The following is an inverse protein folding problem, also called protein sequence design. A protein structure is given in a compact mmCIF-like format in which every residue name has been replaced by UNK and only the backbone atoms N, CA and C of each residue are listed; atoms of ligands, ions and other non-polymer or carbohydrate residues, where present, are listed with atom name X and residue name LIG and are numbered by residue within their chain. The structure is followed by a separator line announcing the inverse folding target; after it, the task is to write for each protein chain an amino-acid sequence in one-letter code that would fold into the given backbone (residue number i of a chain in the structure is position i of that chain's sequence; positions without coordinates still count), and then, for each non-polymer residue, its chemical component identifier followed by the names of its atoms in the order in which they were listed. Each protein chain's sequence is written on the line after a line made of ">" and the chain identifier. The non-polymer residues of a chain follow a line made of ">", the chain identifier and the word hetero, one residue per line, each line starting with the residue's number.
data_IF_514079582727
#
_entry.id   IF_514079582727
#
_cell.length_a   1.000
_cell.length_b   1.000
_cell.length_c   1.000
_cell.angle_alpha   90.00
_cell.angle_beta   90.00
_cell.angle_gamma   90.00
#
_symmetry.space_group_name_H-M   'P 1'
#
loop_
_entity.id
_entity.type
_entity.pdbx_description
1 polymer ?
#
# COMPACT_ATOMS: atom_id res chain seq x y z
N UNK A 1 -5.86 -15.55 2.71
CA UNK A 1 -4.78 -14.70 2.45
C UNK A 1 -5.99 -13.00 2.10
N UNK A 2 -5.51 -11.73 2.38
CA UNK A 2 -6.50 -10.43 2.39
C UNK A 2 -6.54 -9.86 0.88
N UNK A 3 -7.88 -9.71 0.21
CA UNK A 3 -8.06 -9.79 -1.08
C UNK A 3 -7.43 -8.21 -1.36
N UNK A 4 -7.03 -7.27 -0.89
CA UNK A 4 -6.50 -6.21 -1.32
C UNK A 4 -7.62 -5.34 -2.14
N UNK A 5 -9.14 -4.89 -1.23
CA UNK A 5 -10.11 -4.75 -2.09
C UNK A 5 -9.64 -3.33 -2.55
N UNK A 6 -9.80 -2.54 -3.52
CA UNK A 6 -9.74 -1.23 -3.73
C UNK A 6 -10.38 -0.17 -2.36
N UNK A 7 -12.08 -0.33 -1.87
CA UNK A 7 -12.47 0.30 -0.87
C UNK A 7 -11.37 0.31 0.19
N UNK A 8 -10.94 -0.86 1.02
CA UNK A 8 -10.29 -1.13 1.85
C UNK A 8 -8.95 -0.25 2.30
N UNK A 9 -8.25 -0.44 0.70
CA UNK A 9 -6.86 0.27 0.24
C UNK A 9 -6.84 2.08 0.88
N UNK A 10 -8.23 2.25 0.04
CA UNK A 10 -8.78 3.81 0.15
C UNK A 10 -9.15 3.97 1.88
N UNK A 11 -9.48 3.78 2.23
CA UNK A 11 -10.38 3.67 3.84
C UNK A 11 -8.51 3.95 4.73
N UNK A 12 -7.93 2.96 4.32
CA UNK A 12 -6.60 3.55 5.16
C UNK A 12 -5.77 4.50 4.53
N UNK A 13 -5.75 4.90 3.29
CA UNK A 13 -5.28 6.36 2.67
C UNK A 13 -6.01 7.18 3.40
N UNK A 14 -7.02 6.82 3.51
CA UNK A 14 -7.50 8.44 4.63
C UNK A 14 -7.69 8.51 5.74
N UNK A 15 -6.76 7.59 6.40
CA UNK A 15 -6.12 7.56 7.80
C UNK A 15 -5.27 8.79 8.03
N UNK A 16 -5.88 9.90 9.02
CA UNK A 16 -4.41 11.37 8.95
C UNK A 16 -3.27 10.85 9.44
N UNK A 17 -3.33 9.49 10.06
CA UNK A 17 -1.50 9.02 10.37
C UNK A 17 -0.96 8.24 8.84
N UNK A 18 -1.81 7.50 8.01
CA UNK A 18 -1.08 7.21 6.55
C UNK A 18 -1.19 8.83 5.54
N UNK A 19 -1.75 9.91 5.89
CA UNK A 19 -1.66 10.72 5.39
C UNK A 19 -0.29 11.85 5.47
N UNK A 20 -0.17 12.09 6.64
CA UNK A 20 1.17 12.72 7.20
C UNK A 20 2.12 11.84 7.08
N UNK A 21 2.49 10.16 6.83
CA UNK A 21 3.64 9.72 6.88
C UNK A 21 3.71 9.60 5.21
N UNK A 22 2.84 9.82 4.76
CA UNK A 22 3.20 9.57 3.21
C UNK A 22 2.71 10.95 2.24
N UNK A 23 2.33 11.93 2.94
CA UNK A 23 2.53 13.21 2.50
C UNK A 23 0.96 14.13 1.81
N UNK A 24 0.13 12.58 1.84
CA UNK A 24 -1.48 13.33 1.37
C UNK A 24 -1.95 14.49 2.25
N UNK A 25 -2.79 14.98 1.69
CA UNK A 25 -3.56 15.56 1.95
C UNK A 25 -5.18 15.45 2.07
N UNK A 26 -6.03 15.60 2.68
CA UNK A 26 -7.22 15.20 2.67
C UNK A 26 -8.05 15.56 1.17
N UNK A 27 -7.49 15.77 0.13
CA UNK A 27 -8.18 16.66 -1.25
C UNK A 27 -7.77 16.03 -2.04
N UNK A 28 -6.39 14.49 -2.11
CA UNK A 28 -5.75 14.06 -2.54
C UNK A 28 -6.13 12.40 -2.57
N UNK A 29 -7.34 12.37 -1.94
CA UNK A 29 -7.99 10.91 -1.35
C UNK A 29 -9.04 10.76 -2.43
N UNK A 30 -9.62 12.11 -2.45
CA UNK A 30 -10.56 12.22 -3.27
C UNK A 30 -9.96 11.65 -5.15
N UNK A 31 -9.01 12.69 -5.41
CA UNK A 31 -8.58 12.10 -6.66
C UNK A 31 -7.53 10.70 -6.71
N UNK A 32 -7.38 10.32 -5.81
CA UNK A 32 -6.95 8.47 -5.96
C UNK A 32 -8.37 8.07 -6.02
N UNK A 33 -9.27 8.17 -5.13
CA UNK A 33 -10.48 7.71 -5.42
C UNK A 33 -11.27 7.13 -6.82
N UNK A 34 -10.91 8.47 -7.50
CA UNK A 34 -11.62 9.00 -8.79
C UNK A 34 -10.21 7.89 -9.74
N UNK A 35 -9.08 8.09 -9.56
CA UNK A 35 -8.19 7.28 -10.45
C UNK A 35 -8.70 5.80 -10.01
N UNK A 36 -8.54 5.24 -9.37
CA UNK A 36 -8.74 3.48 -8.87
C UNK A 36 -9.91 3.29 -9.79
N UNK A 37 -11.06 4.18 -9.62
CA UNK A 37 -12.41 3.94 -10.38
C UNK A 37 -12.27 3.59 -11.78
N UNK A 38 -11.70 4.92 -12.67
CA UNK A 38 -11.46 5.47 -13.69
C UNK A 38 -10.64 4.40 -14.58
N UNK A 39 -9.68 3.53 -13.93
CA UNK A 39 -8.51 2.63 -14.40
C UNK A 39 -9.52 1.06 -13.91
N UNK A 40 -10.57 1.30 -12.97
CA UNK A 40 -11.10 -0.23 -12.71
C UNK A 40 -10.32 -0.76 -12.17
N UNK A 41 -9.86 -0.73 -10.53
CA UNK A 41 -9.31 -1.64 -9.91
C UNK A 41 -10.56 -1.70 -9.04
N UNK A 42 -10.39 -3.29 -8.54
CA UNK A 42 -11.23 -3.89 -7.37
C UNK A 42 -10.84 -4.55 -6.87
N UNK A 43 -9.95 -5.36 -7.01
CA UNK A 43 -9.14 -6.27 -5.68
C UNK A 43 -8.19 -7.16 -6.50
N UNK A 44 -7.15 -7.54 -5.60
CA UNK A 44 -5.86 -8.11 -5.55
C UNK A 44 -4.56 -7.73 -6.09
N UNK A 45 -3.37 -8.11 -6.00
CA UNK A 45 -2.25 -7.46 -6.27
C UNK A 45 -2.31 -7.71 -7.71
N UNK A 46 -2.26 -8.71 -8.57
CA UNK A 46 -1.90 -8.90 -9.17
C UNK A 46 -2.50 -10.46 -9.64
N UNK A 47 -2.27 -11.15 -10.90
CA UNK A 47 -2.64 -12.48 -11.59
C UNK A 47 -2.30 -13.84 -10.55
N UNK A 48 -1.03 -13.07 -9.94
CA UNK A 48 -0.41 -14.37 -9.11
C UNK A 48 -0.97 -14.71 -7.81
N UNK A 49 -1.01 -13.30 -7.22
CA UNK A 49 -2.03 -13.14 -6.33
C UNK A 49 -3.40 -13.62 -6.01
N UNK A 50 -4.42 -13.72 -7.13
CA UNK A 50 -5.43 -14.58 -7.63
C UNK A 50 -5.27 -15.69 -7.66
N UNK A 51 -4.09 -16.51 -7.94
CA UNK A 51 -3.75 -17.99 -8.42
C UNK A 51 -3.41 -18.16 -6.97
N UNK A 52 -2.83 -17.81 -6.17
CA UNK A 52 -2.58 -18.21 -4.72
C UNK A 52 -3.98 -18.23 -3.75
N UNK A 53 -4.47 -17.74 -3.99
CA UNK A 53 -5.62 -17.85 -3.53
C UNK A 53 -7.04 -19.02 -4.18
N UNK A 54 -6.66 -19.58 -5.21
CA UNK A 54 -7.21 -20.52 -5.80
C UNK A 54 -8.12 -19.46 -6.62
N UNK A 55 -8.12 -18.54 -7.40
CA UNK A 55 -8.90 -18.12 -8.80
C UNK A 55 -8.37 -17.62 -9.72
N UNK A 56 -9.14 -17.68 -10.55
CA UNK A 56 -8.52 -17.60 -12.28
C UNK A 56 -7.26 -16.68 -12.38
N UNK A 57 -6.40 -16.52 -12.87
CA UNK A 57 -5.60 -15.88 -13.04
C UNK A 57 -5.19 -14.71 -13.97
N UNK A 58 -5.97 -13.62 -13.89
CA UNK A 58 -6.14 -12.44 -14.76
C UNK A 58 -5.87 -10.97 -14.07
N UNK A 59 -5.08 -10.65 -14.93
CA UNK A 59 -4.83 -9.23 -14.33
C UNK A 59 -6.35 -7.91 -14.33
N UNK A 60 -6.89 -7.81 -14.99
CA UNK A 60 -7.68 -7.66 -15.57
C UNK A 60 -8.65 -7.05 -13.44
N UNK A 61 -8.74 -5.63 -13.75
CA UNK A 61 -9.34 -4.74 -12.34
C UNK A 61 -8.53 -5.46 -11.05
N UNK A 62 -6.72 -5.93 -10.90
CA UNK A 62 -6.04 -5.86 -10.60
C UNK A 62 -5.52 -4.43 -10.16
N UNK A 63 -4.37 -4.60 -8.66
CA UNK A 63 -3.89 -3.23 -8.62
C UNK A 63 -2.82 -3.13 -9.70
N UNK A 64 -2.26 -3.91 -9.70
CA UNK A 64 -1.03 -4.01 -11.22
C UNK A 64 -1.48 -3.10 -12.54
N UNK A 65 -2.48 -4.51 -12.51
CA UNK A 65 -3.51 -3.72 -14.35
C UNK A 65 -3.86 -2.15 -13.74
N UNK A 66 -4.19 -1.37 -13.18
CA UNK A 66 -4.99 -0.43 -13.03
C UNK A 66 -3.22 0.58 -12.61
N UNK A 67 -2.21 0.09 -11.90
CA UNK A 67 -0.77 0.84 -11.69
C UNK A 67 -0.58 0.97 -13.51
N UNK A 68 -0.34 0.29 -14.07
CA UNK A 68 0.44 0.08 -15.08
C UNK A 68 -0.40 0.65 -16.13
N UNK A 69 -1.93 1.12 -15.83
CA UNK A 69 -2.82 2.10 -16.87
C UNK A 69 -1.92 3.53 -16.12
N UNK A 70 -2.11 3.80 -15.13
CA UNK A 70 -1.84 5.77 -14.80
C UNK A 70 -0.27 5.52 -14.81
N UNK A 71 0.37 4.74 -14.83
CA UNK A 71 2.16 4.89 -15.40
C UNK A 71 2.72 5.50 -16.99
N UNK A 72 1.61 4.29 -17.68
CA UNK A 72 1.50 4.10 -19.21
C UNK A 72 1.07 5.84 -19.21
N UNK A 73 -0.14 6.23 -19.03
CA UNK A 73 -0.56 7.90 -19.47
C UNK A 73 0.36 8.77 -19.08
N UNK A 74 0.92 8.79 -17.61
CA UNK A 74 1.78 9.73 -17.24
C UNK A 74 2.95 9.49 -18.63
N UNK A 75 3.59 8.52 -18.65
CA UNK A 75 4.86 8.14 -19.82
C UNK A 75 4.67 8.78 -21.05
N UNK A 76 3.16 8.82 -21.58
CA UNK A 76 2.65 8.80 -23.09
C UNK A 76 2.39 10.10 -23.43
N UNK A 77 2.04 11.58 -21.66
CA UNK A 77 1.44 12.71 -22.10
C UNK A 77 1.81 13.64 -23.37
N UNK A 78 0.41 13.36 -24.07
CA UNK A 78 1.04 13.94 -25.64
C UNK A 78 1.11 13.13 -26.98
N UNK A 79 0.39 11.80 -26.78
CA UNK A 79 0.71 10.90 -27.50
C UNK A 79 -0.98 10.68 -27.78
N UNK A 80 -1.24 10.73 -28.83
CA UNK A 80 -2.84 9.96 -29.01
C UNK A 80 -2.59 8.74 -28.95
N UNK A 81 -4.31 8.24 -28.52
CA UNK A 81 -4.48 6.99 -28.31
C UNK A 81 -4.03 5.69 -28.87
N UNK A 82 -3.01 5.02 -27.95
CA UNK A 82 -1.83 4.05 -28.57
C UNK A 82 -1.92 3.08 -28.17
N UNK A 83 -2.68 1.83 -27.80
CA UNK A 83 -2.54 0.37 -27.36
C UNK A 83 -0.77 0.06 -27.10
N UNK A 84 -0.57 0.06 -25.64
CA UNK A 84 0.90 -0.26 -25.78
C UNK A 84 1.01 -1.09 -25.07
N UNK A 85 1.45 -2.36 -25.94
CA UNK A 85 1.26 -3.82 -25.40
C UNK A 85 -0.07 -4.37 -24.83
N UNK A 86 -1.22 -3.64 -25.43
CA UNK A 86 -2.39 -3.88 -24.73
C UNK A 86 -3.31 -3.62 -23.63
N UNK A 87 -2.28 -2.76 -23.58
CA UNK A 87 -2.49 -1.55 -22.26
C UNK A 87 -3.18 -0.39 -22.61
N UNK A 88 -4.78 0.18 -22.42
CA UNK A 88 -4.96 1.61 -22.82
C UNK A 88 -4.28 2.55 -21.64
N UNK A 89 -3.20 3.47 -21.62
CA UNK A 89 -3.28 4.58 -20.97
C UNK A 89 -4.39 5.22 -20.37
N UNK A 90 -4.05 5.60 -18.97
CA UNK A 90 -5.14 6.67 -18.43
C UNK A 90 -4.50 8.38 -18.70
N UNK A 91 -5.03 8.96 -19.77
CA UNK A 91 -4.56 10.05 -19.97
C UNK A 91 -4.54 11.47 -19.11
N UNK A 92 -5.51 11.40 -18.13
CA UNK A 92 -5.71 12.58 -17.48
C UNK A 92 -4.95 12.84 -15.74
N UNK A 93 -3.73 12.71 -16.22
CA UNK A 93 -2.70 12.87 -15.16
C UNK A 93 -2.32 14.41 -15.25
N UNK A 94 -1.86 15.16 -15.29
CA UNK A 94 -1.32 16.75 -15.17
C UNK A 94 -0.46 17.48 -14.25
N UNK A 95 0.66 17.92 -14.38
CA UNK A 95 1.35 18.90 -13.43
C UNK A 95 1.49 18.09 -12.16
N UNK A 96 1.03 18.97 -10.79
CA UNK A 96 1.09 18.38 -9.66
C UNK A 96 0.84 16.64 -9.18
N UNK A 97 -0.28 16.51 -9.97
CA UNK A 97 -0.69 14.87 -10.06
C UNK A 97 0.32 13.86 -10.03
N UNK A 98 1.55 14.06 -10.72
CA UNK A 98 2.74 13.31 -10.87
C UNK A 98 3.29 13.12 -9.38
N UNK A 99 2.84 13.50 -8.48
CA UNK A 99 4.06 14.24 -7.19
C UNK A 99 3.01 12.91 -6.54
N UNK A 100 1.48 13.37 -6.46
CA UNK A 100 0.75 12.67 -5.85
C UNK A 100 0.63 10.86 -6.32
N UNK A 101 1.07 10.58 -7.64
CA UNK A 101 0.93 9.35 -8.24
C UNK A 101 2.19 8.97 -7.37
N UNK A 102 3.58 9.64 -7.48
CA UNK A 102 4.43 9.09 -7.06
C UNK A 102 4.33 8.39 -5.66
N UNK A 103 3.56 9.43 -4.83
CA UNK A 103 3.70 8.89 -3.37
C UNK A 103 2.43 7.87 -3.28
N UNK A 104 1.65 7.59 -3.96
CA UNK A 104 0.69 6.73 -4.04
C UNK A 104 1.45 5.34 -4.27
N UNK A 105 2.21 5.08 -5.29
CA UNK A 105 2.80 3.96 -5.66
C UNK A 105 4.22 3.79 -4.70
N UNK A 106 4.64 4.71 -3.55
CA UNK A 106 5.52 4.35 -2.37
C UNK A 106 4.16 3.88 -1.54
N UNK A 107 3.65 4.55 -0.95
CA UNK A 107 2.41 3.77 -0.12
C UNK A 107 2.04 2.68 -0.69
N UNK A 108 1.97 1.97 -1.58
CA UNK A 108 1.10 0.71 -2.29
C UNK A 108 2.46 -0.44 -1.96
N UNK A 109 3.61 0.42 -2.70
CA UNK A 109 4.84 -1.06 -2.06
C UNK A 109 5.17 -1.43 -1.10
N UNK A 110 4.71 -0.11 0.03
CA UNK A 110 5.25 -0.34 1.19
C UNK A 110 4.15 -0.85 1.83
N UNK A 111 2.74 -1.00 1.74
CA UNK A 111 1.62 -1.99 2.08
C UNK A 111 1.37 -3.15 1.34
N UNK A 112 1.70 -3.16 0.65
CA UNK A 112 1.92 -4.38 -0.31
C UNK A 112 2.98 -5.45 0.08
N UNK A 113 4.80 -4.80 0.21
CA UNK A 113 5.46 -5.76 0.77
C UNK A 113 5.59 -5.86 2.83
N UNK A 114 4.85 -4.89 3.60
CA UNK A 114 4.30 -5.22 4.86
C UNK A 114 3.09 -6.26 5.22
N UNK A 115 1.94 -6.04 3.72
CA UNK A 115 1.21 -7.62 4.36
C UNK A 115 1.91 -9.00 4.09
N UNK A 116 2.96 -9.17 3.05
CA UNK A 116 4.01 -10.40 2.42
C UNK A 116 4.67 -10.57 3.53
N UNK A 117 5.25 -9.54 4.56
CA UNK A 117 5.82 -10.17 5.76
C UNK A 117 5.27 -10.67 7.35
N UNK A 118 3.55 -10.43 6.97
CA UNK A 118 2.81 -10.40 7.93
C UNK A 118 2.22 -11.97 8.02
N UNK A 119 2.97 -12.62 6.65
CA UNK A 119 2.74 -14.47 6.34
C UNK A 119 3.71 -15.43 6.93
N UNK A 120 3.01 -16.15 7.55
CA UNK A 120 3.78 -17.43 7.87
C UNK A 120 4.62 -17.54 9.21
N UNK A 121 4.59 -18.70 10.16
CA UNK A 121 4.94 -18.25 11.64
C UNK A 121 6.21 -17.68 11.88
N UNK A 122 6.02 -17.28 12.68
CA UNK A 122 7.43 -16.67 13.17
C UNK A 122 7.50 -16.57 15.21
N UNK A 123 8.75 -16.46 15.67
CA UNK A 123 8.72 -16.31 16.99
C UNK A 123 8.33 -15.08 17.21
N UNK A 124 7.86 -14.97 18.86
CA UNK A 124 7.74 -13.65 19.39
C UNK A 124 8.92 -13.12 19.14
N UNK A 125 10.01 -12.83 18.69
CA UNK A 125 11.33 -11.88 18.72
C UNK A 125 11.18 -11.74 17.15
N UNK A 126 10.81 -12.74 16.28
CA UNK A 126 10.96 -12.07 14.86
C UNK A 126 9.43 -11.24 14.67
N UNK A 127 8.29 -11.54 15.37
CA UNK A 127 6.90 -10.50 15.45
C UNK A 127 7.78 -9.26 15.69
N UNK A 128 8.42 -9.37 16.66
CA UNK A 128 8.70 -8.06 17.56
C UNK A 128 9.26 -6.88 16.23
N UNK A 129 10.41 -7.67 15.65
CA UNK A 129 11.38 -6.89 14.73
C UNK A 129 10.38 -6.47 13.53
N UNK A 130 8.96 -7.55 12.89
CA UNK A 130 8.20 -7.17 12.07
C UNK A 130 7.22 -6.03 12.36
N UNK A 131 7.11 -6.02 13.05
CA UNK A 131 6.17 -4.89 13.94
C UNK A 131 7.02 -3.42 14.02
N UNK A 132 8.09 -3.55 14.74
CA UNK A 132 8.64 -2.27 14.68
C UNK A 132 8.76 -2.20 13.44
N UNK A 133 9.36 -2.77 12.49
CA UNK A 133 9.57 -2.02 11.02
C UNK A 133 8.18 -1.76 10.72
N UNK A 134 6.78 -2.35 10.88
CA UNK A 134 5.78 -1.54 10.59
C UNK A 134 5.71 -0.17 11.43
N UNK A 135 5.69 -0.01 12.27
CA UNK A 135 5.38 1.19 13.27
C UNK A 135 6.57 2.07 12.29
N UNK A 136 7.86 1.79 12.11
CA UNK A 136 8.43 3.02 11.04
C UNK A 136 8.39 3.10 9.61
N UNK A 137 7.52 2.31 9.01
CA UNK A 137 7.20 2.58 7.69
C UNK A 137 5.81 3.50 7.72
N UNK A 138 5.00 2.94 8.29
CA UNK A 138 4.12 3.75 8.49
C UNK A 138 3.32 4.86 9.48
N UNK A 139 3.93 4.88 10.77
CA UNK A 139 3.88 6.18 11.60
C UNK A 139 5.32 7.04 11.42
N UNK A 140 4.72 8.69 11.57
CA UNK A 140 5.87 9.38 11.41
C UNK A 140 6.15 9.80 13.49
N UNK A 141 7.01 10.18 13.81
CA UNK A 141 7.40 10.26 14.93
C UNK A 141 7.34 11.52 15.13
N UNK A 142 6.47 12.77 15.40
CA UNK A 142 6.61 13.76 16.19
C UNK A 142 5.78 14.33 17.32
N UNK A 143 6.23 15.55 17.85
CA UNK A 143 5.64 15.87 19.19
C UNK A 143 4.48 15.33 20.21
N UNK A 144 3.38 15.32 18.96
CA UNK A 144 2.36 14.52 19.20
C UNK A 144 2.41 13.44 19.85
N UNK A 145 2.94 12.48 18.74
CA UNK A 145 2.57 10.93 18.57
C UNK A 145 4.08 10.51 19.59
N UNK A 146 5.10 11.40 19.70
CA UNK A 146 6.14 10.47 19.98
C UNK A 146 6.06 9.57 21.49
N UNK A 147 5.30 10.02 22.67
CA UNK A 147 4.54 9.45 23.68
C UNK A 147 3.78 7.99 23.60
N UNK A 148 2.91 8.17 22.65
CA UNK A 148 2.14 7.07 22.24
C UNK A 148 3.09 6.33 21.21
N UNK A 149 3.95 6.41 20.53
CA UNK A 149 4.98 5.51 19.62
C UNK A 149 5.94 4.79 20.75
N UNK A 150 6.28 5.34 21.99
CA UNK A 150 7.63 5.13 22.94
C UNK A 150 6.52 3.51 23.67
N UNK A 151 5.50 4.05 24.12
CA UNK A 151 4.59 3.21 24.82
C UNK A 151 4.48 1.94 23.71
N UNK A 152 4.20 2.35 22.69
CA UNK A 152 4.07 1.00 21.50
C UNK A 152 5.16 0.32 21.44
N UNK A 153 6.56 0.80 20.87
CA UNK A 153 7.67 0.37 20.92
C UNK A 153 8.07 -0.33 22.37
N UNK A 154 7.56 0.09 23.26
CA UNK A 154 8.30 -0.57 24.60
C UNK A 154 7.25 -1.84 24.74
N UNK A 155 5.82 -1.91 24.20
CA UNK A 155 5.21 -3.24 24.60
C UNK A 155 5.89 -4.14 23.37
N UNK A 156 6.28 -3.63 22.10
CA UNK A 156 6.77 -4.73 21.27
C UNK A 156 7.70 -5.64 21.54
N UNK A 157 8.78 -4.61 22.57
CA UNK A 157 10.32 -4.99 22.65
C UNK A 157 9.85 -6.42 24.23
N UNK A 158 8.86 -5.85 25.29
CA UNK A 158 8.05 -6.93 25.71
C UNK A 158 8.13 -8.13 25.66
N UNK A 159 7.71 -8.21 24.17
CA UNK A 159 7.07 -9.43 23.67
C UNK A 159 8.35 -10.32 23.28
N UNK A 160 9.67 -9.38 22.52
CA UNK A 160 10.86 -10.50 22.71
C UNK A 160 10.93 -10.78 23.67
N UNK A 161 11.17 -10.38 25.00
CA UNK A 161 11.44 -10.75 26.21
C UNK A 161 10.54 -11.79 26.91
N UNK A 162 9.34 -11.58 26.63
CA UNK A 162 8.19 -13.01 27.10
C UNK A 162 9.08 -14.68 26.21
N UNK A 163 9.40 -14.42 25.15
CA UNK A 163 10.19 -15.71 24.27
C UNK A 163 11.25 -16.15 25.36
N UNK A 164 12.33 -15.51 25.81
CA UNK A 164 13.18 -16.15 26.57
C UNK A 164 12.88 -16.90 28.22
N UNK A 165 11.50 -16.36 28.48
CA UNK A 165 11.17 -16.75 29.50
C UNK A 165 9.90 -18.15 29.59
N UNK A 166 9.84 -18.58 28.62
CA UNK A 166 8.62 -19.97 28.26
C UNK A 166 9.72 -21.00 27.77
N UNK A 167 10.72 -20.87 27.26
CA UNK A 167 11.61 -22.26 27.27
C UNK A 167 11.58 -23.04 26.06
N UNK A 168 10.49 -22.58 25.21
CA UNK A 168 10.22 -23.19 23.85
C UNK A 168 10.80 -22.77 22.74
#
# INVERSE_FOLDING_TARGET
>A
GRRFEAPEIIDILDSPVVQKRFGFRAEDTELLLRWVNDVRIRWGKDREHRRQMGLPAFDEGSWKSGIDRLLLGYALMGNEEKLFKSILPYDDIEGNETEILGRFLEFLGCLFSSVDELEGGRTLGEWAVVLESFLTRFFVEDQESGHEMQILRARIRDLSSKQTLSGF
#
